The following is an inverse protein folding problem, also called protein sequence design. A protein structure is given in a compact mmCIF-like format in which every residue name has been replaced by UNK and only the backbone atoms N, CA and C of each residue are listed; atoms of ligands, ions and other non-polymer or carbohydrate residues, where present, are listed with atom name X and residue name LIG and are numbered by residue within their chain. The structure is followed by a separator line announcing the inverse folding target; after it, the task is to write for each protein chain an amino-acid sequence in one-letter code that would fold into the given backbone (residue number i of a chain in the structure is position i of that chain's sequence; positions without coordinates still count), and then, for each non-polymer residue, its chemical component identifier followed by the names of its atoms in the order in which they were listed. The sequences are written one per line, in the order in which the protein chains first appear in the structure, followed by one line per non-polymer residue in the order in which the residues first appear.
data_IF_825159428246
#
_entry.id   IF_825159428246
#
_cell.length_a   1.000
_cell.length_b   1.000
_cell.length_c   1.000
_cell.angle_alpha   90.00
_cell.angle_beta   90.00
_cell.angle_gamma   90.00
#
_symmetry.space_group_name_H-M   'P 1'
#
loop_
_entity.id
_entity.type
_entity.pdbx_description
1 polymer ?
#
# COMPACT_ATOMS: atom_id res chain seq x y z
N UNK A 1 3.79 22.63 1.10
CA UNK A 1 3.47 21.63 2.52
C UNK A 1 4.81 22.65 3.60
N UNK A 2 4.35 23.15 5.01
CA UNK A 2 5.03 24.28 5.63
C UNK A 2 5.60 22.96 7.00
N UNK A 3 6.25 23.21 7.63
CA UNK A 3 6.58 22.69 9.01
C UNK A 3 5.42 21.84 9.84
N UNK A 4 4.12 22.97 9.59
CA UNK A 4 2.68 22.52 10.67
C UNK A 4 2.79 21.17 9.92
N UNK A 5 2.44 21.49 8.53
CA UNK A 5 2.32 20.03 7.83
C UNK A 5 2.76 18.91 8.31
N UNK A 6 3.93 18.69 8.20
CA UNK A 6 5.19 17.84 8.46
C UNK A 6 4.56 17.21 9.80
N UNK A 7 4.79 18.03 10.74
CA UNK A 7 4.35 18.00 12.14
C UNK A 7 3.09 17.11 12.08
N UNK A 8 2.03 17.65 11.58
CA UNK A 8 0.41 16.81 11.43
C UNK A 8 1.02 15.69 10.71
N UNK A 9 1.70 15.44 9.89
CA UNK A 9 1.68 13.98 8.75
C UNK A 9 2.45 13.01 10.20
N UNK A 10 3.41 13.24 10.28
CA UNK A 10 4.71 12.61 11.51
C UNK A 10 3.40 11.81 12.70
N UNK A 11 2.67 12.92 13.05
CA UNK A 11 1.46 12.18 14.44
C UNK A 11 0.66 10.83 13.54
N UNK A 12 0.22 11.34 12.20
CA UNK A 12 -1.03 10.93 11.60
C UNK A 12 -0.25 9.48 11.05
N UNK A 13 1.41 9.68 10.65
CA UNK A 13 1.70 8.07 10.34
C UNK A 13 1.88 7.62 11.83
N UNK A 14 2.26 7.93 12.79
CA UNK A 14 2.31 7.09 13.87
C UNK A 14 0.99 6.11 14.11
N UNK A 15 -0.21 7.56 14.65
CA UNK A 15 -1.19 6.75 14.47
C UNK A 15 -2.08 7.65 13.71
N UNK A 16 -3.16 6.91 13.05
CA UNK A 16 -4.21 7.62 11.48
C UNK A 16 -5.60 7.66 12.56
N UNK A 17 -5.94 7.21 13.91
CA UNK A 17 -6.64 7.42 14.63
C UNK A 17 -6.60 8.83 15.66
N UNK A 18 -5.99 9.36 15.86
CA UNK A 18 -4.95 10.39 16.30
C UNK A 18 -6.30 11.52 16.71
N UNK A 19 -6.87 11.71 17.03
CA UNK A 19 -8.19 13.34 17.37
C UNK A 19 -7.70 14.43 17.02
N UNK A 20 -8.20 14.99 16.00
CA UNK A 20 -7.80 16.41 15.61
C UNK A 20 -7.15 17.22 16.77
N UNK A 21 -7.62 17.05 17.96
CA UNK A 21 -7.30 17.71 19.08
C UNK A 21 -6.51 17.38 19.85
N UNK A 22 -6.04 16.10 20.34
CA UNK A 22 -4.51 15.56 20.28
C UNK A 22 -3.67 15.88 19.47
N UNK A 23 -3.60 16.36 17.97
CA UNK A 23 -2.93 16.56 16.97
C UNK A 23 -2.65 18.03 17.32
N UNK A 24 -3.35 18.99 17.80
CA UNK A 24 -3.87 20.30 17.66
C UNK A 24 -2.51 20.70 19.10
N UNK A 25 -2.72 19.43 20.29
CA UNK A 25 -1.63 20.00 21.26
C UNK A 25 -0.68 19.04 21.29
N UNK A 26 -0.10 18.40 20.60
CA UNK A 26 1.41 17.53 19.97
C UNK A 26 1.78 18.39 19.21
N UNK A 27 1.01 19.43 18.45
CA UNK A 27 2.03 19.81 17.51
C UNK A 27 1.84 21.44 17.96
N UNK A 28 1.27 21.92 18.88
CA UNK A 28 1.16 23.12 19.35
C UNK A 28 0.51 24.02 18.46
N UNK A 29 -0.43 24.03 17.80
CA UNK A 29 -1.72 24.99 17.14
C UNK A 29 -2.90 24.49 17.24
N UNK A 30 -3.75 25.45 16.96
CA UNK A 30 -5.17 25.54 17.29
C UNK A 30 -5.97 24.72 16.87
N UNK A 31 -7.09 23.96 17.17
CA UNK A 31 -7.83 22.62 16.23
C UNK A 31 -8.18 23.37 15.25
N UNK A 32 -8.79 24.36 14.88
CA UNK A 32 -9.12 24.81 13.32
C UNK A 32 -7.90 24.67 12.67
N UNK A 33 -6.84 25.03 12.96
CA UNK A 33 -5.60 24.97 12.18
C UNK A 33 -5.48 23.50 11.48
N UNK A 34 -5.71 22.69 12.75
CA UNK A 34 -5.23 21.02 12.31
C UNK A 34 -6.30 20.63 11.33
N UNK A 35 -7.68 21.08 11.44
CA UNK A 35 -9.09 20.35 10.64
C UNK A 35 -8.67 20.84 9.33
N UNK A 36 -7.86 22.68 9.12
CA UNK A 36 -8.28 22.91 7.57
C UNK A 36 -6.79 22.23 7.13
N UNK A 37 -5.41 22.18 7.53
CA UNK A 37 -4.22 21.40 7.38
C UNK A 37 -4.84 20.07 6.93
N UNK A 38 -5.47 19.45 7.55
CA UNK A 38 -5.73 17.93 7.38
C UNK A 38 -6.36 18.24 6.24
N UNK A 39 -7.53 19.10 5.90
CA UNK A 39 -8.61 18.64 4.86
C UNK A 39 -7.92 19.44 3.15
N UNK A 40 -6.51 20.08 3.72
CA UNK A 40 -6.14 20.60 2.27
C UNK A 40 -5.20 19.41 2.02
N UNK A 41 -4.22 18.95 3.17
CA UNK A 41 -3.62 17.98 2.78
C UNK A 41 -4.35 16.70 1.87
N UNK A 42 -5.52 16.51 2.36
CA UNK A 42 -6.18 15.15 1.60
C UNK A 42 -6.74 16.08 0.15
N UNK A 43 -7.21 17.16 0.07
CA UNK A 43 -8.13 17.86 -1.14
C UNK A 43 -6.97 17.60 -2.23
N UNK A 44 -5.94 18.12 -1.97
CA UNK A 44 -4.17 18.25 -2.51
C UNK A 44 -3.83 16.67 -3.09
N UNK A 45 -4.25 15.66 -2.71
CA UNK A 45 -3.93 14.58 -2.69
C UNK A 45 -2.15 13.92 -1.88
N UNK A 46 -1.91 14.73 -0.62
CA UNK A 46 -0.60 14.61 -0.19
C UNK A 46 -1.33 13.52 0.90
N UNK A 47 -2.58 13.32 1.60
CA UNK A 47 -2.92 12.45 1.95
C UNK A 47 -3.96 11.72 1.35
N UNK A 48 -3.47 10.65 1.07
CA UNK A 48 -4.32 9.54 -0.40
C UNK A 48 -5.41 8.98 0.37
N UNK A 49 -5.66 8.67 1.56
CA UNK A 49 -6.53 8.14 2.70
C UNK A 49 -5.99 7.22 3.59
N UNK A 50 -6.50 6.61 4.18
CA UNK A 50 -6.79 5.93 5.11
C UNK A 50 -6.85 4.25 5.78
N UNK A 51 -6.17 3.84 6.01
CA UNK A 51 -6.14 2.08 6.06
C UNK A 51 -5.61 1.75 7.49
N UNK A 52 -6.43 0.49 7.54
CA UNK A 52 -5.58 -0.52 8.87
C UNK A 52 -4.64 -1.51 8.20
N UNK A 53 -3.87 -1.50 9.19
CA UNK A 53 -2.80 -2.43 9.05
C UNK A 53 -3.30 -4.11 9.98
N UNK A 54 -3.22 -4.65 9.19
CA UNK A 54 -3.85 -6.47 9.53
C UNK A 54 -2.69 -7.32 9.85
N UNK A 55 -3.05 -8.02 10.66
CA UNK A 55 -1.88 -8.99 11.10
C UNK A 55 -2.82 -9.94 9.82
N UNK A 56 -2.08 -10.58 8.75
CA UNK A 56 -2.96 -11.45 7.76
C UNK A 56 -3.18 -12.68 8.33
N UNK A 57 -2.95 -13.49 9.46
CA UNK A 57 -3.36 -14.87 9.45
C UNK A 57 -4.58 -14.76 10.18
N UNK A 58 -4.82 -13.61 11.18
CA UNK A 58 -5.97 -13.28 12.37
C UNK A 58 -7.04 -12.66 11.06
N UNK A 59 -6.86 -12.11 9.99
CA UNK A 59 -7.69 -11.59 9.51
C UNK A 59 -8.23 -12.81 8.43
N UNK A 60 -7.82 -13.66 7.91
CA UNK A 60 -8.24 -14.53 7.36
C UNK A 60 -7.36 -15.29 5.89
N UNK A 61 -6.12 -14.45 5.51
CA UNK A 61 -5.31 -14.09 4.29
C UNK A 61 -3.80 -15.03 5.09
N UNK A 62 -3.99 -16.37 4.90
CA UNK A 62 -3.10 -17.26 5.26
C UNK A 62 -1.58 -17.29 4.55
N UNK A 63 -1.53 -16.90 3.29
CA UNK A 63 -0.61 -16.88 2.25
C UNK A 63 -0.66 -15.15 1.95
N UNK A 64 0.93 -15.14 1.05
CA UNK A 64 1.25 -13.23 1.42
C UNK A 64 2.32 -13.83 0.44
N UNK A 65 2.87 -12.82 -1.19
CA UNK A 65 3.34 -13.09 -1.79
C UNK A 65 3.86 -11.75 -2.48
N UNK A 66 4.83 -11.85 -2.78
CA UNK A 66 5.92 -10.75 -3.79
C UNK A 66 5.76 -11.46 -5.07
N UNK A 67 5.34 -10.57 -6.06
CA UNK A 67 5.42 -11.13 -7.69
C UNK A 67 5.86 -9.96 -8.37
N UNK A 68 7.34 -10.43 -9.03
CA UNK A 68 7.86 -9.60 -9.70
C UNK A 68 7.65 -10.00 -11.10
N UNK A 69 7.26 -8.75 -12.02
CA UNK A 69 6.74 -8.74 -13.27
C UNK A 69 7.66 -8.11 -14.62
N UNK A 70 7.86 -9.22 -15.20
CA UNK A 70 8.17 -8.34 -16.77
C UNK A 70 7.63 -7.89 -17.58
N UNK A 71 7.45 -7.06 -17.80
CA UNK A 71 6.03 -6.08 -19.01
C UNK A 71 6.30 -5.72 -20.18
N UNK A 72 5.39 -5.90 -21.18
CA UNK A 72 5.85 -5.51 -22.36
C UNK A 72 5.92 -3.46 -22.55
N UNK A 73 6.62 -3.13 -23.59
CA UNK A 73 6.89 -1.97 -23.11
C UNK A 73 5.76 -1.33 -23.82
N UNK A 74 5.52 0.18 -23.11
CA UNK A 74 4.36 0.34 -23.43
C UNK A 74 3.16 0.17 -22.94
N UNK A 75 2.66 -0.92 -22.12
CA UNK A 75 1.43 -1.52 -21.27
C UNK A 75 1.77 -1.67 -20.15
N UNK A 76 2.73 -1.34 -19.56
CA UNK A 76 2.98 -1.30 -18.01
C UNK A 76 1.72 -0.36 -17.02
N UNK A 77 1.25 0.64 -17.29
CA UNK A 77 0.55 1.17 -16.38
C UNK A 77 -0.82 0.31 -16.35
N UNK A 78 -1.30 0.39 -18.36
CA UNK A 78 -2.30 -0.72 -18.13
C UNK A 78 -2.78 -1.74 -17.34
N UNK A 79 -1.25 -2.54 -17.40
CA UNK A 79 -1.46 -4.15 -16.71
C UNK A 79 -1.49 -3.17 -15.32
N UNK A 80 -0.65 -2.60 -14.88
CA UNK A 80 -0.74 -2.53 -13.49
C UNK A 80 -1.92 -2.36 -12.77
N UNK A 81 -2.64 -1.12 -13.23
CA UNK A 81 -4.05 -0.80 -12.91
C UNK A 81 -5.26 -1.85 -12.96
N UNK A 82 -4.98 -2.87 -14.19
CA UNK A 82 -6.08 -4.12 -14.03
C UNK A 82 -5.49 -5.18 -12.98
N UNK A 83 -4.30 -5.13 -12.66
CA UNK A 83 -3.84 -5.73 -11.28
C UNK A 83 -4.17 -5.26 -10.09
N UNK A 84 -4.21 -3.98 -9.85
CA UNK A 84 -4.20 -3.44 -8.46
C UNK A 84 -6.15 -3.37 -8.24
N UNK A 85 -6.68 -3.94 -9.08
CA UNK A 85 -8.15 -4.36 -9.22
C UNK A 85 -8.54 -5.31 -8.14
N UNK A 86 -7.73 -6.41 -8.15
CA UNK A 86 -8.01 -7.73 -7.51
C UNK A 86 -7.69 -7.25 -6.32
N UNK A 87 -8.88 -7.60 -5.05
CA UNK A 87 -8.81 -7.70 -3.63
C UNK A 87 -7.67 -7.93 -3.14
N UNK A 88 -7.13 -8.96 -3.40
CA UNK A 88 -5.62 -10.01 -3.10
C UNK A 88 -4.31 -8.92 -3.36
N UNK A 89 -4.42 -7.95 -4.13
CA UNK A 89 -3.59 -7.12 -4.30
C UNK A 89 -3.82 -5.84 -3.51
N UNK A 90 -2.53 -6.00 -2.68
CA UNK A 90 -2.43 -4.91 -1.61
C UNK A 90 -1.28 -3.38 -1.89
N UNK A 91 -0.31 -3.90 -2.71
CA UNK A 91 0.51 -3.25 -3.49
C UNK A 91 1.15 -2.86 -4.93
N UNK A 92 1.38 -2.78 -5.55
CA UNK A 92 1.57 -2.41 -6.60
C UNK A 92 2.83 -1.22 -7.21
N UNK A 93 3.94 -1.62 -7.32
CA UNK A 93 4.71 -1.00 -7.71
C UNK A 93 5.91 -0.97 -8.71
N UNK A 94 6.04 -0.10 -9.63
CA UNK A 94 6.82 0.26 -10.83
C UNK A 94 8.24 0.46 -9.93
N UNK A 95 9.13 -0.05 -10.86
CA UNK A 95 10.80 -0.39 -10.04
C UNK A 95 11.46 -0.94 -11.53
N UNK A 96 12.74 -0.82 -10.82
CA UNK A 96 14.04 -0.64 -11.92
C UNK A 96 14.43 -1.83 -11.46
N UNK A 97 15.39 -2.25 -12.70
CA UNK A 97 16.00 -3.81 -12.37
C UNK A 97 15.62 -4.75 -13.08
N UNK A 98 15.88 -5.91 -12.56
CA UNK A 98 14.96 -7.45 -12.73
C UNK A 98 13.87 -7.18 -13.68
N UNK A 99 12.99 -6.45 -13.03
CA UNK A 99 11.79 -6.44 -12.87
C UNK A 99 11.27 -5.13 -13.38
N UNK A 100 10.12 -4.97 -14.16
CA UNK A 100 9.49 -3.74 -13.98
C UNK A 100 8.20 -3.19 -13.14
N UNK A 101 7.90 -4.20 -12.58
CA UNK A 101 7.20 -4.03 -11.80
C UNK A 101 7.00 -5.20 -10.35
N UNK A 102 6.91 -4.51 -9.44
CA UNK A 102 6.49 -5.84 -8.21
C UNK A 102 5.10 -5.47 -7.45
N UNK A 103 4.39 -6.61 -7.26
CA UNK A 103 3.02 -6.90 -6.84
C UNK A 103 3.21 -7.69 -5.67
N UNK A 104 2.45 -6.71 -4.46
CA UNK A 104 2.28 -7.58 -3.07
C UNK A 104 0.63 -8.48 -2.81
N UNK A 105 0.80 -9.46 -3.01
CA UNK A 105 -0.76 -10.28 -2.63
C UNK A 105 -0.42 -11.01 -1.48
N UNK A 106 -1.72 -11.32 -1.27
CA UNK A 106 -1.92 -12.17 -0.46
C UNK A 106 -3.75 -12.93 -0.78
N UNK A 107 -3.68 -13.90 -0.36
CA UNK A 107 -4.52 -15.26 -0.48
C UNK A 107 -4.98 -16.17 1.27
N UNK A 108 -6.29 -16.30 0.57
CA UNK A 108 -6.78 -17.58 1.75
C UNK A 108 -6.51 -18.25 1.83
N UNK A 109 -5.39 -19.40 0.83
CA UNK A 109 -4.80 -20.61 0.88
C UNK A 109 -4.11 -20.63 -0.46
N UNK A 110 -3.81 -21.39 -0.77
CA UNK A 110 -2.83 -21.58 -2.23
C UNK A 110 -3.59 -21.74 -3.13
N UNK A 111 -5.13 -22.03 -3.42
CA UNK A 111 -5.59 -22.37 -4.30
C UNK A 111 -6.11 -20.77 -4.77
N UNK A 112 -6.46 -20.09 -3.88
CA UNK A 112 -6.93 -18.82 -3.92
C UNK A 112 -5.70 -18.25 -4.97
N UNK A 113 -4.39 -18.20 -4.03
CA UNK A 113 -2.95 -17.59 -4.65
C UNK A 113 -2.46 -18.01 -6.24
N UNK A 114 -3.12 -19.20 -6.48
CA UNK A 114 -3.19 -20.10 -7.76
C UNK A 114 -3.75 -19.21 -8.70
N UNK A 115 -5.21 -18.97 -8.42
CA UNK A 115 -6.31 -18.51 -9.26
C UNK A 115 -6.13 -17.23 -9.54
N UNK A 116 -5.21 -16.16 -8.33
CA UNK A 116 -4.54 -14.95 -8.61
C UNK A 116 -3.18 -14.66 -10.03
N UNK A 117 -2.40 -15.89 -9.14
CA UNK A 117 -1.25 -16.19 -10.45
C UNK A 117 -1.58 -16.07 -11.95
N UNK A 118 -2.67 -17.47 -12.38
CA UNK A 118 -3.04 -17.88 -13.28
C UNK A 118 -3.67 -16.16 -13.92
N UNK A 119 -4.91 -15.79 -13.16
CA UNK A 119 -5.20 -14.63 -13.77
C UNK A 119 -4.01 -13.35 -14.43
N UNK A 120 -2.89 -13.10 -13.53
CA UNK A 120 -2.11 -12.53 -13.87
C UNK A 120 -1.62 -12.82 -15.05
N UNK A 121 -0.61 -14.23 -15.47
CA UNK A 121 -0.19 -14.92 -16.53
C UNK A 121 -1.38 -14.90 -17.96
N UNK A 122 -2.53 -14.99 -17.42
CA UNK A 122 -2.99 -14.96 -18.72
C UNK A 122 -3.07 -13.60 -19.37
N UNK A 123 -3.20 -12.47 -18.91
CA UNK A 123 -2.96 -11.24 -19.35
C UNK A 123 -1.80 -11.05 -20.46
N UNK A 124 -2.27 -10.53 -21.48
CA UNK A 124 -1.99 -10.43 -22.88
C UNK A 124 -0.85 -8.67 -22.30
N UNK A 125 0.64 -8.81 -22.40
CA UNK A 125 1.43 -8.30 -22.18
C UNK A 125 2.63 -8.44 -21.11
N UNK A 126 2.39 -9.55 -20.22
CA UNK A 126 3.27 -9.93 -19.08
C UNK A 126 4.16 -10.77 -20.25
N UNK A 127 5.64 -10.84 -19.68
CA UNK A 127 6.06 -11.51 -20.92
C UNK A 127 7.08 -12.55 -19.61
N UNK A 128 7.15 -12.29 -18.49
CA UNK A 128 8.06 -13.30 -17.26
C UNK A 128 7.32 -12.78 -16.20
N UNK A 129 6.55 -13.64 -15.26
CA UNK A 129 6.08 -13.70 -13.80
C UNK A 129 7.52 -14.41 -12.98
N UNK A 130 7.58 -13.82 -11.91
CA UNK A 130 8.07 -15.02 -10.92
C UNK A 130 7.67 -14.54 -9.24
N UNK A 131 7.20 -15.66 -8.56
CA UNK A 131 6.33 -15.72 -7.17
C UNK A 131 7.22 -15.65 -6.46
N UNK A 132 7.56 -15.40 -5.36
CA UNK A 132 7.86 -15.48 -3.56
C UNK A 132 7.06 -15.59 -3.35
N UNK A 133 6.68 -16.52 -2.32
CA UNK A 133 6.08 -16.87 -0.74
C UNK A 133 6.65 -16.40 0.11
N UNK A 134 5.81 -15.41 0.90
CA UNK A 134 6.43 -14.84 2.41
C UNK A 134 6.17 -15.67 3.30
N UNK A 135 7.60 -16.05 4.03
CA UNK A 135 7.79 -17.01 4.91
C UNK A 135 7.37 -16.21 6.28
N UNK A 136 7.24 -15.32 6.55
CA UNK A 136 7.57 -14.09 7.86
C UNK A 136 7.18 -12.54 7.62
N UNK A 137 5.96 -12.47 8.09
CA UNK A 137 6.02 -11.24 7.85
C UNK A 137 6.08 -10.25 8.93
N UNK A 138 7.26 -9.56 8.79
CA UNK A 138 8.28 -9.26 10.27
C UNK A 138 8.07 -7.90 10.12
N UNK A 139 7.40 -6.60 9.37
CA UNK A 139 6.91 -5.09 9.43
C UNK A 139 6.26 -4.73 7.93
N UNK A 140 5.33 -3.57 8.10
CA UNK A 140 4.79 -3.03 7.30
C UNK A 140 5.37 -1.85 6.26
N UNK A 141 5.81 -0.90 5.70
CA UNK A 141 6.14 -0.37 4.93
C UNK A 141 5.92 0.97 6.23
N UNK A 142 4.56 1.35 6.54
CA UNK A 142 4.52 2.30 7.25
C UNK A 142 4.20 1.96 8.34
N UNK A 143 4.73 1.17 9.52
CA UNK A 143 4.44 0.66 10.56
C UNK A 143 5.95 1.40 11.27
N UNK A 144 5.75 1.96 12.18
CA UNK A 144 6.67 2.35 12.97
C UNK A 144 7.12 0.93 13.80
N UNK A 145 8.60 0.41 13.83
CA UNK A 145 8.97 -0.14 14.74
C UNK A 145 9.15 0.10 16.10
N UNK A 146 8.32 -0.93 16.36
CA UNK A 146 7.96 -0.47 18.32
C UNK A 146 9.63 -1.07 19.03
#
# INVERSE_FOLDING_TARGET
MDEVDKRILRVLEADARTSLRKIAEEVGVALGTVSNRVRRMESLGVIRGYTVLLDPDKAGWGLSVVIGLRIEKGRLIEIQEKIAKDNRVYGVYDVTGDYDSMVLARGKDRDDLDDLIKNVLSMSGIERSVTHLSLIHISEPTRPVV
#
